data_IF_569183597922
#
_entry.id   IF_569183597922
#
_cell.length_a   1.000
_cell.length_b   1.000
_cell.length_c   1.000
_cell.angle_alpha   90.00
_cell.angle_beta   90.00
_cell.angle_gamma   90.00
#
_symmetry.space_group_name_H-M   'P 1'
#
loop_
_entity.id
_entity.type
_entity.pdbx_description
1 polymer ?
#
# COMPACT_ATOMS: atom_id res chain seq x y z
N UNK A 1 -9.04 -13.64 -10.65
CA UNK A 1 -8.00 -13.56 -10.02
C UNK A 1 -7.55 -13.18 -8.91
N UNK A 2 -6.91 -13.99 -7.90
CA UNK A 2 -6.72 -13.83 -6.35
C UNK A 2 -5.40 -12.99 -6.59
N UNK A 3 -5.27 -12.01 -6.21
CA UNK A 3 -4.09 -11.24 -5.96
C UNK A 3 -3.85 -10.74 -4.86
N UNK A 4 -2.87 -11.92 -3.85
CA UNK A 4 -1.90 -11.22 -2.69
C UNK A 4 -0.98 -9.76 -2.36
N UNK A 5 -2.02 -9.17 -1.65
CA UNK A 5 -0.81 -7.90 -1.62
C UNK A 5 -0.01 -7.86 -0.41
N UNK A 6 1.48 -7.58 -0.45
CA UNK A 6 2.21 -7.60 0.42
C UNK A 6 2.65 -6.60 1.01
N UNK A 7 2.15 -5.67 2.01
CA UNK A 7 2.85 -4.62 3.05
C UNK A 7 3.95 -4.73 3.67
N UNK A 8 4.99 -3.84 3.60
CA UNK A 8 6.14 -4.25 4.25
C UNK A 8 6.53 -2.69 5.33
N UNK A 9 5.58 -3.32 6.49
CA UNK A 9 5.50 -1.94 7.30
C UNK A 9 7.05 -2.88 8.14
N UNK A 10 7.89 -1.47 8.85
CA UNK A 10 9.09 -1.47 9.43
C UNK A 10 8.95 -0.22 10.74
N UNK A 11 9.50 -0.31 11.77
CA UNK A 11 9.86 0.55 12.78
C UNK A 11 11.39 1.58 12.48
N UNK A 12 11.26 2.64 11.77
CA UNK A 12 11.87 3.95 11.76
C UNK A 12 11.97 4.87 12.70
N UNK A 13 12.66 5.62 13.82
CA UNK A 13 13.25 6.84 14.44
C UNK A 13 11.69 6.63 15.31
N UNK A 14 11.13 5.87 15.58
CA UNK A 14 9.76 5.28 16.53
C UNK A 14 8.67 5.17 15.69
N UNK A 15 8.59 5.37 14.42
CA UNK A 15 7.53 5.71 13.46
C UNK A 15 7.57 4.38 12.75
N UNK A 16 6.11 3.55 12.41
CA UNK A 16 5.90 2.40 11.74
C UNK A 16 5.54 3.47 10.58
N UNK A 17 6.69 2.40 9.55
CA UNK A 17 6.54 2.91 8.19
C UNK A 17 6.23 1.87 6.97
N UNK A 18 5.94 2.08 6.41
CA UNK A 18 5.96 0.82 4.87
C UNK A 18 6.60 1.61 3.81
N UNK A 19 6.73 1.35 2.74
CA UNK A 19 7.52 0.83 1.39
C UNK A 19 6.92 0.07 0.51
N UNK A 20 6.68 0.93 -0.82
CA UNK A 20 5.91 0.56 -1.76
C UNK A 20 7.09 1.16 -3.24
N UNK A 21 8.17 -0.24 -3.38
CA UNK A 21 8.66 0.45 -4.93
C UNK A 21 8.08 0.31 -5.80
N UNK A 22 6.51 -0.73 -6.28
CA UNK A 22 5.80 -0.61 -7.19
C UNK A 22 5.54 1.04 -7.66
N UNK A 23 5.13 1.73 -6.54
CA UNK A 23 4.41 3.18 -6.54
C UNK A 23 5.43 4.09 -6.14
N UNK A 24 6.51 3.72 -5.86
CA UNK A 24 7.39 5.16 -5.88
C UNK A 24 7.38 5.37 -4.15
N UNK A 25 6.75 4.78 -3.14
CA UNK A 25 6.28 4.89 -1.58
C UNK A 25 7.59 4.71 -0.46
N UNK A 26 8.30 5.58 0.06
CA UNK A 26 9.56 5.27 0.62
C UNK A 26 9.05 5.64 1.99
N UNK A 27 9.37 4.94 2.87
CA UNK A 27 8.91 5.47 4.51
C UNK A 27 7.83 6.45 4.87
N UNK A 28 7.26 6.11 4.12
CA UNK A 28 5.53 6.77 4.54
C UNK A 28 4.58 6.10 6.00
N UNK A 29 4.13 7.39 6.76
CA UNK A 29 3.97 6.71 8.03
C UNK A 29 2.81 5.79 7.84
N UNK A 30 2.77 4.74 8.33
CA UNK A 30 1.52 3.44 8.39
C UNK A 30 0.21 4.28 9.30
N UNK A 31 0.52 5.23 10.12
CA UNK A 31 -1.00 5.68 10.92
C UNK A 31 -1.72 6.63 9.88
N UNK A 32 -0.56 7.22 8.36
CA UNK A 32 -1.74 8.03 7.79
C UNK A 32 -1.06 7.15 6.38
N UNK A 33 -1.62 6.91 5.91
CA UNK A 33 -1.71 5.58 4.49
C UNK A 33 -2.29 4.70 4.47
N UNK A 34 -3.03 3.94 5.55
CA UNK A 34 -3.40 2.60 5.71
C UNK A 34 -4.97 2.99 4.67
N UNK A 35 -5.17 4.15 4.58
CA UNK A 35 -7.02 4.23 3.79
C UNK A 35 -6.56 4.60 2.77
N UNK A 36 -5.71 5.28 1.83
CA UNK A 36 -4.92 5.75 0.80
C UNK A 36 -4.32 4.46 -0.14
N UNK A 37 -3.73 3.77 0.72
CA UNK A 37 -3.40 2.45 0.38
C UNK A 37 -4.39 1.48 0.16
N UNK A 38 -5.60 1.17 0.73
CA UNK A 38 -6.67 0.32 0.60
C UNK A 38 -7.17 0.97 -0.35
N UNK A 39 -7.78 2.20 -0.50
CA UNK A 39 -8.37 3.20 -1.39
C UNK A 39 -7.95 2.36 -2.97
N UNK A 40 -6.18 3.04 -3.08
CA UNK A 40 -5.69 2.50 -3.95
C UNK A 40 -6.00 1.45 -4.64
N UNK A 41 -5.61 0.45 -3.78
CA UNK A 41 -5.81 -1.14 -3.82
C UNK A 41 -6.61 -1.73 -4.76
N UNK A 42 -8.17 -0.97 -3.73
CA UNK A 42 -9.36 -0.82 -4.65
C UNK A 42 -9.70 -0.64 -5.89
N UNK A 43 -8.92 0.75 -6.26
CA UNK A 43 -8.98 0.90 -7.37
C UNK A 43 -8.50 0.52 -8.45
N UNK A 44 -7.64 -0.11 -8.39
CA UNK A 44 -6.26 -0.67 -8.91
C UNK A 44 -7.23 -2.02 -9.48
N UNK A 45 -8.05 -2.75 -8.36
CA UNK A 45 -8.45 -3.55 -8.97
C UNK A 45 -9.59 -4.48 -9.65
N UNK A 46 -10.31 -2.95 -9.89
CA UNK A 46 -11.92 -2.56 -10.68
C UNK A 46 -11.07 -2.23 -12.07
N UNK A 47 -9.75 -1.87 -12.61
CA UNK A 47 -9.41 -1.77 -13.42
C UNK A 47 -9.04 -3.30 -14.51
N UNK A 48 -8.98 -4.45 -13.50
CA UNK A 48 -8.43 -5.55 -14.00
C UNK A 48 -9.72 -6.33 -14.00
N UNK A 49 -10.61 -6.00 -13.62
CA UNK A 49 -12.19 -7.18 -13.73
C UNK A 49 -13.21 -6.56 -14.66
N UNK A 50 -12.67 -5.20 -15.45
CA UNK A 50 -13.68 -5.15 -16.41
C UNK A 50 -12.95 -5.30 -18.04
N UNK A 51 -12.12 -6.01 -18.28
CA UNK A 51 -11.91 -6.83 -19.27
C UNK A 51 -12.16 -8.38 -19.62
#
# INVERSE_FOLDING_TARGET
MNSIFRILVRLVDGLWVFDDLKFGVQEQPFVFGSDLILEKMVAGGDEELDR
#
